data_IF_170838231571
#
_entry.id   IF_170838231571
#
_cell.length_a   1.000
_cell.length_b   1.000
_cell.length_c   1.000
_cell.angle_alpha   90.00
_cell.angle_beta   90.00
_cell.angle_gamma   90.00
#
_symmetry.space_group_name_H-M   'P 1'
#
loop_
_entity.id
_entity.type
_entity.pdbx_description
1 polymer ?
#
# COMPACT_ATOMS: atom_id res chain seq x y z
N UNK A 1 -4.30 -0.49 -9.23
CA UNK A 1 -5.38 -1.56 -9.46
C UNK A 1 -5.59 -2.15 -8.10
N UNK A 2 -6.25 -2.55 -7.57
CA UNK A 2 -6.29 -3.37 -6.49
C UNK A 2 -7.61 -4.53 -6.92
N UNK A 3 -6.98 -5.56 -6.36
CA UNK A 3 -7.67 -6.91 -6.42
C UNK A 3 -8.80 -6.97 -5.61
N UNK A 4 -9.84 -8.04 -6.31
CA UNK A 4 -11.38 -7.96 -5.57
C UNK A 4 -11.24 -8.32 -4.40
N UNK A 5 -10.75 -9.43 -3.26
CA UNK A 5 -9.94 -9.73 -2.42
C UNK A 5 -9.29 -8.81 -1.64
N UNK A 6 -8.83 -7.90 -2.17
CA UNK A 6 -7.88 -6.89 -1.13
C UNK A 6 -8.20 -5.84 0.12
N UNK A 7 -7.45 -6.12 0.99
CA UNK A 7 -7.82 -5.53 2.39
C UNK A 7 -6.51 -4.57 2.86
N UNK A 8 -6.55 -3.79 3.60
CA UNK A 8 -5.34 -2.87 3.84
C UNK A 8 -5.42 -3.22 5.52
N UNK A 9 -4.23 -3.23 6.39
CA UNK A 9 -4.32 -2.85 7.61
C UNK A 9 -3.64 -1.57 7.80
N UNK A 10 -4.42 -0.64 8.12
CA UNK A 10 -3.56 0.63 8.69
C UNK A 10 -2.81 0.77 10.20
N UNK A 11 -2.31 2.11 9.98
CA UNK A 11 -1.20 2.40 11.10
C UNK A 11 -1.80 1.94 12.69
N UNK A 12 -3.01 1.94 12.65
CA UNK A 12 -4.13 1.50 14.14
C UNK A 12 -4.19 0.46 13.89
N UNK A 13 -3.75 -0.45 13.18
CA UNK A 13 -4.44 -2.22 13.37
C UNK A 13 -5.11 -2.37 12.81
N UNK A 14 -6.32 -1.47 12.40
CA UNK A 14 -7.67 -2.14 11.92
C UNK A 14 -7.89 -2.21 10.58
N UNK A 15 -8.42 -3.19 10.25
CA UNK A 15 -8.36 -3.65 9.01
C UNK A 15 -9.52 -2.99 8.00
N UNK A 16 -9.27 -2.85 6.69
CA UNK A 16 -10.07 -1.96 5.84
C UNK A 16 -10.26 -3.15 4.73
N UNK A 17 -11.54 -3.30 4.08
CA UNK A 17 -11.80 -3.80 2.79
C UNK A 17 -11.52 -3.18 1.85
N UNK A 18 -11.32 -4.02 0.73
CA UNK A 18 -11.36 -2.74 -0.80
C UNK A 18 -12.08 -1.60 -0.22
N UNK A 19 -13.39 -1.78 -1.04
CA UNK A 19 -14.89 -0.77 -0.88
C UNK A 19 -14.18 0.75 -0.44
N UNK A 20 -14.08 0.48 0.93
CA UNK A 20 -13.42 1.40 2.32
C UNK A 20 -12.54 2.33 1.68
N UNK A 21 -11.39 1.29 1.42
CA UNK A 21 -10.08 2.25 1.24
C UNK A 21 -10.53 2.89 -0.22
N UNK A 22 -11.32 2.42 -1.08
CA UNK A 22 -11.34 2.99 -2.49
C UNK A 22 -12.15 4.38 -2.35
N UNK A 23 -12.67 3.92 -1.54
CA UNK A 23 -13.91 5.65 -1.17
C UNK A 23 -13.45 6.32 -0.53
N UNK A 24 -12.46 6.06 0.56
CA UNK A 24 -11.45 7.29 1.01
C UNK A 24 -10.05 7.82 -0.14
N UNK A 25 -9.32 6.64 -0.64
CA UNK A 25 -8.54 7.31 -2.00
C UNK A 25 -9.29 8.21 -2.79
N UNK A 26 -10.73 8.45 -3.46
CA UNK A 26 -11.55 8.93 -4.27
C UNK A 26 -11.96 9.90 -3.40
N UNK A 27 -12.40 9.86 -2.29
CA UNK A 27 -12.37 11.13 -1.38
C UNK A 27 -11.16 12.26 -1.47
N UNK A 28 -10.10 11.68 -0.75
CA UNK A 28 -8.69 12.23 -1.03
C UNK A 28 -8.19 12.62 -2.46
N UNK A 29 -8.58 12.48 -3.18
CA UNK A 29 -8.59 12.55 -4.54
C UNK A 29 -9.29 14.01 -4.91
N UNK A 30 -10.49 14.69 -4.31
CA UNK A 30 -11.23 15.66 -4.01
C UNK A 30 -10.22 16.87 -3.86
N UNK A 31 -9.73 16.77 -3.57
CA UNK A 31 -8.37 17.68 -2.44
C UNK A 31 -7.08 17.31 -2.20
N UNK A 32 -6.25 17.22 -3.40
CA UNK A 32 -5.30 16.52 -3.48
C UNK A 32 -3.86 17.44 -2.92
N UNK A 33 -3.70 16.85 -1.98
CA UNK A 33 -2.61 17.30 -0.82
C UNK A 33 -1.81 16.81 -1.99
N UNK A 34 -0.20 17.82 -1.39
CA UNK A 34 1.16 17.21 -1.82
C UNK A 34 1.83 16.07 -1.41
N UNK A 35 1.51 14.71 -1.82
CA UNK A 35 2.00 13.94 -1.60
C UNK A 35 3.65 13.46 -2.52
N UNK A 36 4.83 14.16 -2.28
CA UNK A 36 5.83 13.88 -2.90
C UNK A 36 6.47 13.78 -1.71
N UNK A 37 6.21 13.23 -0.78
CA UNK A 37 7.29 12.19 0.50
C UNK A 37 8.38 11.03 -0.24
N UNK A 38 9.28 11.59 0.57
CA UNK A 38 10.15 10.54 0.31
C UNK A 38 10.29 9.10 0.87
N UNK A 39 10.45 7.90 -0.46
CA UNK A 39 10.31 6.56 -0.01
C UNK A 39 11.69 6.53 -0.51
N UNK A 40 12.12 4.85 0.50
CA UNK A 40 14.04 4.73 0.49
C UNK A 40 13.24 3.46 1.36
N UNK A 41 14.80 3.11 1.38
CA UNK A 41 14.67 1.48 1.32
C UNK A 41 14.17 -0.08 1.05
N UNK A 42 13.68 0.63 -0.34
CA UNK A 42 13.25 -0.45 -1.12
C UNK A 42 13.46 -1.93 -1.38
N UNK A 43 13.03 -3.11 -1.21
CA UNK A 43 13.48 -4.00 -1.20
C UNK A 43 11.90 -4.83 -1.76
N UNK A 44 12.30 -5.66 -2.83
CA UNK A 44 11.31 -6.75 -3.72
C UNK A 44 11.75 -8.42 -3.59
N UNK A 45 10.66 -8.85 -3.25
CA UNK A 45 10.91 -10.48 -2.87
C UNK A 45 9.84 -11.19 -3.81
N UNK A 46 9.82 -12.15 -4.17
CA UNK A 46 9.03 -13.15 -5.36
C UNK A 46 8.15 -13.85 -3.92
N UNK A 47 7.09 -14.35 -4.04
CA UNK A 47 6.68 -15.30 -2.85
C UNK A 47 5.96 -16.35 -3.59
N UNK A 48 5.62 -16.50 -4.66
CA UNK A 48 4.94 -17.13 -5.48
C UNK A 48 4.97 -16.89 -7.05
N UNK A 49 4.46 -17.83 -8.15
CA UNK A 49 4.75 -17.81 -9.42
C UNK A 49 3.81 -16.11 -9.70
N UNK A 50 4.29 -14.89 -9.78
CA UNK A 50 3.63 -13.48 -10.38
C UNK A 50 3.32 -12.72 -9.39
N UNK A 51 3.59 -13.36 -7.92
CA UNK A 51 3.38 -12.95 -6.50
C UNK A 51 4.69 -12.23 -6.16
N UNK A 52 3.92 -11.30 -5.39
CA UNK A 52 5.72 -10.24 -5.30
C UNK A 52 5.24 -9.62 -4.26
N UNK A 53 6.23 -9.78 -3.01
CA UNK A 53 5.89 -8.66 -1.75
C UNK A 53 7.34 -7.25 -1.66
N UNK A 54 6.56 -6.12 -1.79
CA UNK A 54 7.55 -4.77 -1.90
C UNK A 54 7.46 -4.41 -0.40
N UNK A 55 8.43 -4.17 0.06
CA UNK A 55 8.82 -3.15 1.52
C UNK A 55 9.56 -2.06 1.00
N UNK A 56 9.44 -0.78 1.67
CA UNK A 56 9.52 0.22 1.57
C UNK A 56 9.01 1.01 3.14
N UNK A 57 10.20 2.14 3.06
CA UNK A 57 9.60 2.97 4.20
C UNK A 57 9.52 4.41 3.38
N UNK A 58 8.48 5.14 4.35
CA UNK A 58 7.59 6.53 3.59
C UNK A 58 8.12 7.29 4.57
N UNK A 59 8.81 8.68 4.45
CA UNK A 59 8.91 9.32 5.06
C UNK A 59 8.56 10.83 4.91
N UNK A 60 6.92 10.53 5.64
CA UNK A 60 5.67 11.73 5.94
C UNK A 60 6.26 12.71 7.25
N UNK A 61 5.80 14.25 7.17
CA UNK A 61 6.35 15.09 7.92
C UNK A 61 5.65 14.32 9.02
N UNK A 62 6.20 14.45 10.32
CA UNK A 62 5.89 13.80 11.72
C UNK A 62 5.79 12.38 11.80
N UNK A 63 6.00 11.94 10.68
CA UNK A 63 5.68 10.34 10.38
C UNK A 63 6.37 9.57 9.67
N UNK A 64 7.06 8.52 9.75
CA UNK A 64 7.78 7.85 8.93
C UNK A 64 6.71 6.10 9.14
N UNK A 65 6.72 5.96 8.29
CA UNK A 65 5.75 4.22 7.99
C UNK A 65 6.93 3.79 7.37
N UNK A 66 7.24 1.95 8.10
CA UNK A 66 7.49 0.72 6.76
C UNK A 66 6.18 0.37 6.72
N UNK A 67 6.05 0.35 4.78
CA UNK A 67 5.31 0.09 4.10
C UNK A 67 5.31 -1.37 3.76
N UNK A 68 4.36 -1.97 3.82
CA UNK A 68 4.27 -3.42 2.77
C UNK A 68 3.11 -3.60 1.93
N UNK A 69 3.46 -4.06 0.74
CA UNK A 69 2.58 -3.96 -0.60
C UNK A 69 2.15 -5.67 -0.81
N UNK A 70 1.94 -6.23 -1.12
CA UNK A 70 1.86 -7.88 -1.80
C UNK A 70 0.72 -7.73 -3.32
N UNK A 71 1.81 -7.48 -4.32
CA UNK A 71 1.71 -7.44 -5.63
C UNK A 71 1.30 -8.43 -6.23
N UNK A 72 0.33 -8.74 -7.68
CA UNK A 72 0.19 -9.66 -8.55
C UNK A 72 -0.06 -9.47 -9.95
N UNK A 73 0.60 -10.42 -10.29
CA UNK A 73 0.76 -9.87 -11.35
C UNK A 73 0.07 -11.09 -12.77
N UNK A 74 -1.14 -10.53 -13.54
CA UNK A 74 -2.19 -11.26 -14.05
C UNK A 74 -2.41 -10.65 -15.65
N UNK A 75 -1.71 -11.43 -16.61
CA UNK A 75 -2.32 -11.18 -18.25
C UNK A 75 -1.63 -9.75 -18.46
N UNK A 76 -0.41 -9.26 -17.56
CA UNK A 76 0.19 -8.03 -18.18
C UNK A 76 -0.11 -6.90 -16.92
N UNK A 77 -1.33 -7.47 -16.20
CA UNK A 77 -1.64 -5.89 -15.37
C UNK A 77 -1.21 -6.24 -13.52
N UNK A 78 -0.65 -5.43 -13.06
CA UNK A 78 -0.64 -5.60 -11.64
C UNK A 78 -1.90 -4.46 -10.83
N UNK A 79 -1.79 -5.80 -9.93
CA UNK A 79 -2.87 -5.72 -8.71
C UNK A 79 -2.16 -5.69 -7.40
N UNK A 80 -2.97 -4.67 -6.63
CA UNK A 80 -2.75 -4.96 -5.06
C UNK A 80 -3.48 -6.28 -4.62
N UNK A 81 -3.18 -7.09 -3.32
CA UNK A 81 -3.58 -8.03 -2.92
C UNK A 81 -3.80 -7.64 -1.25
N UNK A 82 -3.02 -7.19 -0.97
CA UNK A 82 -2.54 -6.58 0.23
C UNK A 82 -1.88 -5.09 0.78
N UNK A 83 -2.17 -4.09 1.31
CA UNK A 83 -1.20 -3.43 2.17
C UNK A 83 -0.97 -3.16 3.32
N UNK A 84 -0.04 -3.09 3.60
CA UNK A 84 0.58 -2.33 5.55
C UNK A 84 1.10 -1.11 5.36
N UNK A 85 0.69 -0.35 6.23
CA UNK A 85 1.93 0.63 6.78
C UNK A 85 1.51 0.70 8.38
N UNK A 86 3.17 0.40 8.89
CA UNK A 86 3.40 1.05 10.32
C UNK A 86 4.13 1.93 10.87
N UNK A 87 3.71 2.95 12.14
CA UNK A 87 4.91 3.56 12.36
C UNK A 87 6.40 3.04 12.73
N UNK A 88 7.14 3.57 11.92
CA UNK A 88 8.53 3.09 12.35
C UNK A 88 9.22 3.86 13.39
N UNK A 89 9.29 2.92 14.32
CA UNK A 89 10.16 3.63 16.13
C UNK A 89 11.31 4.20 16.26
#
# INVERSE_FOLDING_TARGET
MTAEDFFEIGASGRIYRRDFVIANLLERYQQPERHDWPCRDFSIRGLAENLYLLNYTLDEPGRTTLRTTIWQSSGGSWKIVFHQGTIAG
#
